data_IF_410890760205
#
_entry.id   IF_410890760205
#
_cell.length_a   1.000
_cell.length_b   1.000
_cell.length_c   1.000
_cell.angle_alpha   90.00
_cell.angle_beta   90.00
_cell.angle_gamma   90.00
#
_symmetry.space_group_name_H-M   'P 1'
#
loop_
_entity.id
_entity.type
_entity.pdbx_description
1 polymer ?
#
# COMPACT_ATOMS: atom_id res chain seq x y z
N UNK A 1 -8.64 19.53 -9.36
CA UNK A 1 -8.86 19.46 -7.84
C UNK A 1 -7.53 18.06 -7.87
N UNK A 2 -6.55 17.95 -6.95
CA UNK A 2 -5.86 16.65 -6.89
C UNK A 2 -5.64 16.69 -5.20
N UNK A 3 -6.57 15.43 -4.65
CA UNK A 3 -6.46 14.77 -3.37
C UNK A 3 -4.82 14.83 -3.30
N UNK A 4 -4.08 15.59 -2.20
CA UNK A 4 -2.89 15.84 -1.54
C UNK A 4 -2.85 14.32 -0.15
N UNK A 5 -2.04 13.94 0.09
CA UNK A 5 -2.24 13.44 1.50
C UNK A 5 -2.33 13.58 2.66
N UNK A 6 -3.44 12.60 3.30
CA UNK A 6 -3.85 13.21 4.49
C UNK A 6 -2.16 13.14 5.64
N UNK A 7 -2.62 14.07 6.83
CA UNK A 7 -1.74 13.55 7.62
C UNK A 7 -2.15 13.37 9.06
N UNK A 8 -1.73 12.26 10.00
CA UNK A 8 -2.23 11.98 11.04
C UNK A 8 -1.19 12.55 11.97
N UNK A 9 -1.74 12.09 12.89
CA UNK A 9 -0.80 11.67 14.31
C UNK A 9 -0.15 10.52 13.86
N UNK A 10 1.56 11.06 14.29
CA UNK A 10 2.57 10.02 13.64
C UNK A 10 2.97 9.94 12.61
N UNK A 11 1.98 10.35 11.16
CA UNK A 11 2.64 10.73 10.15
C UNK A 11 2.41 11.98 9.45
N UNK A 12 3.76 12.29 9.89
CA UNK A 12 4.44 13.86 9.16
C UNK A 12 5.07 14.38 8.52
N UNK A 13 5.77 13.08 7.65
CA UNK A 13 5.96 13.51 6.03
C UNK A 13 5.65 12.42 5.01
N UNK A 14 5.53 12.73 3.96
CA UNK A 14 4.79 12.28 2.53
C UNK A 14 6.50 12.12 1.84
N UNK A 15 7.17 10.70 2.12
CA UNK A 15 8.25 10.51 1.16
C UNK A 15 7.95 9.73 -0.48
N UNK A 16 8.33 10.38 -1.72
CA UNK A 16 7.69 9.84 -2.84
C UNK A 16 8.88 9.03 -3.56
N UNK A 17 8.83 8.21 -4.47
CA UNK A 17 9.82 7.54 -5.35
C UNK A 17 11.01 8.60 -5.59
N UNK A 18 12.37 8.07 -5.35
CA UNK A 18 13.23 8.98 -6.18
C UNK A 18 12.93 9.58 -6.95
N UNK A 19 12.66 8.76 -8.54
CA UNK A 19 12.62 9.15 -9.59
C UNK A 19 10.82 8.76 -9.66
N UNK A 20 10.05 9.15 -9.04
CA UNK A 20 8.85 9.80 -9.17
C UNK A 20 8.47 11.82 -8.33
N UNK A 21 7.83 11.87 -8.66
CA UNK A 21 7.05 13.14 -8.31
C UNK A 21 5.29 13.24 -8.33
N UNK A 22 5.50 14.46 -7.51
CA UNK A 22 3.87 14.93 -7.41
C UNK A 22 3.70 16.76 -7.58
N UNK A 23 3.10 16.64 -9.32
CA UNK A 23 2.67 18.10 -9.37
C UNK A 23 2.11 18.93 -8.65
N UNK A 24 2.68 19.92 -8.58
CA UNK A 24 2.50 20.90 -7.82
C UNK A 24 2.32 22.21 -8.51
N UNK A 25 1.12 22.44 -9.39
CA UNK A 25 0.77 23.47 -10.21
C UNK A 25 1.15 24.87 -9.60
N UNK A 26 2.02 25.70 -10.26
CA UNK A 26 1.70 27.43 -9.86
C UNK A 26 0.42 27.78 -9.50
N UNK A 27 0.15 28.69 -8.55
CA UNK A 27 -0.70 29.31 -8.05
C UNK A 27 -2.07 27.98 -7.98
N UNK A 28 -1.64 26.92 -7.22
CA UNK A 28 -2.34 26.25 -6.64
C UNK A 28 -3.06 26.73 -5.14
N UNK A 29 -4.58 26.20 -5.18
CA UNK A 29 -4.59 26.68 -3.89
C UNK A 29 -4.60 25.01 -2.71
N UNK A 30 -4.19 25.41 -1.82
CA UNK A 30 -4.29 24.29 -1.03
C UNK A 30 -5.51 24.17 0.38
N UNK A 31 -6.43 23.54 0.15
CA UNK A 31 -7.74 23.83 0.73
C UNK A 31 -7.69 22.51 1.91
N UNK A 32 -7.97 22.23 2.79
CA UNK A 32 -8.44 21.50 4.10
C UNK A 32 -10.08 21.02 4.07
N UNK A 33 -9.96 20.18 3.81
CA UNK A 33 -11.45 19.32 3.67
C UNK A 33 -12.16 19.29 5.36
N UNK A 34 -11.03 18.58 6.06
CA UNK A 34 -11.31 18.34 7.44
C UNK A 34 -10.18 18.60 8.27
N UNK A 35 -9.99 19.02 9.63
CA UNK A 35 -8.99 19.17 10.78
C UNK A 35 -9.68 18.70 11.94
N UNK A 36 -9.09 17.55 12.23
CA UNK A 36 -9.61 16.76 13.47
C UNK A 36 -8.13 17.57 14.43
N UNK A 37 -8.48 17.95 15.40
CA UNK A 37 -7.89 18.09 16.73
C UNK A 37 -8.23 17.50 18.07
N UNK A 38 -6.88 16.37 18.25
CA UNK A 38 -7.10 15.13 19.21
C UNK A 38 -6.82 16.26 20.17
N UNK A 39 -7.45 16.50 21.30
CA UNK A 39 -7.80 17.27 22.61
C UNK A 39 -7.46 17.20 23.92
N UNK A 40 -6.48 17.39 24.57
CA UNK A 40 -6.49 16.46 26.05
C UNK A 40 -7.75 17.25 26.89
N UNK A 41 -8.86 17.75 26.75
CA UNK A 41 -9.52 18.54 27.60
C UNK A 41 -9.76 19.64 27.64
N UNK A 42 -8.22 20.77 27.57
CA UNK A 42 -8.25 21.58 26.97
C UNK A 42 -8.00 22.42 26.83
N UNK A 43 -8.24 24.25 26.56
CA UNK A 43 -8.19 25.50 25.37
C UNK A 43 -6.83 24.99 24.78
N UNK A 44 -6.51 25.14 23.45
CA UNK A 44 -5.24 24.34 22.86
C UNK A 44 -5.43 25.17 21.49
N UNK A 45 -4.30 26.30 21.48
CA UNK A 45 -4.08 27.16 20.24
C UNK A 45 -3.10 25.76 19.16
N UNK A 46 -3.22 25.56 18.25
CA UNK A 46 -2.63 24.84 16.97
C UNK A 46 -2.34 25.48 15.71
N UNK A 47 -1.17 25.25 15.73
CA UNK A 47 -0.01 26.30 14.43
C UNK A 47 -0.12 24.90 13.14
N UNK A 48 -0.26 24.73 11.86
CA UNK A 48 0.36 23.67 11.06
C UNK A 48 1.24 24.36 9.75
N UNK A 49 2.02 24.05 9.96
CA UNK A 49 3.12 24.23 8.77
C UNK A 49 3.24 23.10 8.00
N UNK A 50 3.80 23.50 6.74
CA UNK A 50 3.48 22.62 5.54
C UNK A 50 4.95 22.88 4.70
N UNK A 51 5.79 21.99 5.25
CA UNK A 51 7.11 21.83 4.48
C UNK A 51 7.05 21.26 3.30
N UNK A 52 7.81 22.01 1.88
CA UNK A 52 7.81 21.62 0.86
C UNK A 52 9.49 20.99 0.08
N UNK A 53 9.48 19.77 -0.19
CA UNK A 53 10.61 19.67 -1.17
C UNK A 53 10.30 19.20 -2.34
N UNK A 54 11.45 20.35 -3.16
CA UNK A 54 10.72 20.60 -4.66
C UNK A 54 12.00 19.63 -5.68
N UNK A 55 12.04 18.88 -6.15
CA UNK A 55 12.95 18.67 -7.36
C UNK A 55 13.56 19.79 -8.03
N UNK A 56 14.70 19.51 -9.05
CA UNK A 56 15.44 21.30 -9.38
C UNK A 56 13.97 21.46 -11.09
N UNK A 57 14.50 22.64 -11.09
CA UNK A 57 13.36 23.32 -12.27
C UNK A 57 13.82 22.52 -13.44
N UNK A 58 12.91 22.04 -14.22
CA UNK A 58 12.57 21.10 -15.69
C UNK A 58 12.72 19.79 -15.18
N UNK A 59 12.56 19.05 -13.85
CA UNK A 59 12.88 17.89 -13.54
C UNK A 59 11.70 17.12 -13.97
N UNK A 60 12.05 16.21 -14.98
CA UNK A 60 10.70 15.82 -15.53
C UNK A 60 10.85 13.74 -14.75
N UNK A 61 9.96 13.30 -13.96
CA UNK A 61 9.78 12.48 -13.37
C UNK A 61 9.89 11.34 -14.17
N UNK A 62 10.81 10.16 -13.76
CA UNK A 62 10.80 8.73 -14.83
C UNK A 62 9.46 8.03 -14.85
N UNK A 63 9.10 7.99 -13.47
CA UNK A 63 7.61 7.21 -13.16
C UNK A 63 6.63 8.05 -12.61
N UNK A 64 5.46 7.75 -13.78
CA UNK A 64 4.06 8.12 -13.29
C UNK A 64 3.14 7.44 -11.30
N UNK A 65 2.93 8.32 -10.95
CA UNK A 65 2.20 8.07 -9.63
C UNK A 65 1.32 6.99 -9.96
N UNK A 66 1.29 5.79 -9.51
CA UNK A 66 0.57 4.85 -8.79
C UNK A 66 -0.85 4.94 -8.85
N UNK A 67 -2.58 4.76 -9.46
CA UNK A 67 -3.34 5.15 -8.90
C UNK A 67 -3.75 4.06 -8.31
N UNK A 68 -3.75 3.94 -6.71
CA UNK A 68 -4.58 2.78 -5.89
C UNK A 68 -5.84 3.19 -5.22
N UNK A 69 -6.67 2.65 -5.45
CA UNK A 69 -8.45 2.57 -4.65
C UNK A 69 -8.31 1.42 -3.70
N UNK A 70 -7.74 1.34 -2.97
CA UNK A 70 -7.48 -0.24 -2.06
C UNK A 70 -8.55 -0.01 -0.81
N UNK A 71 -9.60 -0.16 -0.35
CA UNK A 71 -10.42 0.00 0.50
C UNK A 71 -11.50 0.03 0.59
N UNK A 72 -12.33 -0.24 1.62
CA UNK A 72 -13.96 0.35 1.88
C UNK A 72 -14.05 1.86 3.36
N UNK A 73 -14.45 2.43 2.56
CA UNK A 73 -14.80 3.94 3.67
C UNK A 73 -16.57 3.85 3.71
N UNK A 74 -17.22 2.98 2.96
CA UNK A 74 -18.79 3.14 3.10
C UNK A 74 -19.74 2.01 3.35
N UNK A 75 -19.00 0.61 3.28
CA UNK A 75 -19.98 -0.46 3.30
C UNK A 75 -19.04 -1.29 4.56
N UNK A 76 -18.86 -0.71 6.27
CA UNK A 76 -18.68 -1.03 7.17
C UNK A 76 -19.79 -1.24 7.84
N UNK A 77 -19.32 -2.66 8.56
CA UNK A 77 -20.06 -3.51 9.39
C UNK A 77 -19.61 -4.29 10.56
N UNK A 78 -19.46 -3.24 11.85
CA UNK A 78 -18.82 -4.20 13.27
C UNK A 78 -19.82 -3.90 14.25
N UNK A 79 -19.44 -5.26 14.43
CA UNK A 79 -20.63 -5.57 15.10
C UNK A 79 -20.09 -5.31 17.02
N UNK A 80 -20.88 -5.13 17.28
CA UNK A 80 -20.83 -4.74 18.82
C UNK A 80 -20.48 -5.84 19.53
N UNK A 81 -19.47 -5.57 20.25
CA UNK A 81 -19.06 -6.71 21.75
C UNK A 81 -18.27 -7.89 21.20
N UNK A 82 -17.61 -8.00 19.48
CA UNK A 82 -17.30 -8.77 18.78
C UNK A 82 -15.77 -8.03 18.94
N UNK A 83 -14.55 -9.10 18.93
CA UNK A 83 -13.12 -9.29 18.48
C UNK A 83 -12.82 -10.25 17.44
N UNK A 84 -11.27 -9.00 16.63
CA UNK A 84 -10.79 -10.18 15.39
C UNK A 84 -11.91 -10.36 14.30
N UNK A 85 -12.85 -9.23 14.13
CA UNK A 85 -13.46 -9.09 12.79
C UNK A 85 -13.05 -8.15 11.68
N UNK A 86 -12.97 -9.08 11.14
CA UNK A 86 -12.21 -8.68 9.51
C UNK A 86 -13.05 -8.48 8.69
N UNK A 87 -12.15 -7.32 7.43
CA UNK A 87 -12.60 -6.62 6.56
C UNK A 87 -11.57 -7.19 5.38
N UNK A 88 -12.23 -7.36 4.59
CA UNK A 88 -11.75 -7.61 3.26
C UNK A 88 -11.91 -6.16 1.96
N UNK A 89 -11.12 -5.99 1.07
CA UNK A 89 -10.88 -5.16 -0.16
C UNK A 89 -9.98 -5.69 -1.06
N UNK A 90 -10.46 -5.49 -2.49
CA UNK A 90 -9.44 -5.76 -3.51
C UNK A 90 -9.50 -4.72 -4.94
N UNK A 91 -8.04 -4.40 -4.91
CA UNK A 91 -7.95 -3.19 -6.10
C UNK A 91 -7.10 -4.41 -7.32
N UNK A 92 -7.19 -4.58 -8.43
CA UNK A 92 -6.55 -4.52 -9.45
C UNK A 92 -6.16 -3.94 -9.95
N UNK A 93 -4.81 -4.20 -9.94
CA UNK A 93 -3.94 -3.02 -10.50
C UNK A 93 -3.99 -2.80 -12.47
N UNK A 94 -3.87 -1.70 -12.63
CA UNK A 94 -4.63 -1.22 -14.46
C UNK A 94 -3.12 -1.34 -14.48
N UNK A 95 -1.95 -0.73 -14.29
CA UNK A 95 -0.83 -0.88 -14.85
C UNK A 95 0.25 -1.43 -13.87
N UNK A 96 1.86 -2.01 -14.51
CA UNK A 96 2.61 -2.54 -13.46
C UNK A 96 2.77 -1.43 -12.35
N UNK A 97 3.11 -1.69 -11.62
CA UNK A 97 3.12 -1.00 -10.35
C UNK A 97 4.57 -1.60 -9.44
N UNK A 98 4.98 -0.55 -8.67
CA UNK A 98 6.01 -0.80 -7.88
C UNK A 98 5.54 0.12 -6.33
N UNK A 99 5.42 -0.69 -5.39
CA UNK A 99 4.69 -0.15 -4.21
C UNK A 99 5.76 0.19 -3.15
N UNK A 100 5.94 1.58 -2.95
CA UNK A 100 7.02 2.50 -1.95
C UNK A 100 6.66 2.29 -1.33
N UNK A 101 5.36 2.58 -0.55
CA UNK A 101 4.62 2.43 1.15
C UNK A 101 3.45 1.85 1.12
N UNK A 102 3.07 1.23 2.21
CA UNK A 102 1.91 0.27 3.04
C UNK A 102 1.62 1.58 3.99
N UNK A 103 0.32 2.15 3.99
CA UNK A 103 -0.51 2.82 5.23
C UNK A 103 -1.67 2.18 5.20
N UNK A 104 -1.77 1.48 6.75
CA UNK A 104 -3.35 1.10 6.79
C UNK A 104 -3.46 2.44 7.77
N UNK A 105 -5.00 2.54 6.93
CA UNK A 105 -5.94 3.61 7.62
C UNK A 105 -6.99 2.99 8.38
N UNK A 106 -6.85 2.81 9.84
CA UNK A 106 -8.21 2.43 9.94
C UNK A 106 -8.99 3.56 11.48
N UNK A 107 -9.37 3.15 11.78
CA UNK A 107 -9.93 3.96 12.75
C UNK A 107 -9.89 3.45 14.20
N UNK A 108 -10.79 3.95 15.38
CA UNK A 108 -11.14 3.54 16.65
C UNK A 108 -11.14 1.99 16.76
N UNK A 109 -11.77 1.11 16.22
CA UNK A 109 -11.77 -0.42 16.15
C UNK A 109 -10.98 -1.11 15.52
N UNK A 110 -9.93 -0.15 14.56
CA UNK A 110 -8.98 -0.77 14.13
C UNK A 110 -7.86 -1.53 14.86
N UNK A 111 -7.09 -2.64 14.78
CA UNK A 111 -6.21 -3.46 15.40
C UNK A 111 -5.07 -3.80 14.49
N UNK A 112 -4.95 -4.10 13.08
CA UNK A 112 -4.18 -4.38 12.85
C UNK A 112 -4.49 -4.31 11.01
N UNK A 113 -3.94 -4.14 10.36
CA UNK A 113 -4.08 -4.30 8.63
C UNK A 113 -3.53 -5.00 7.68
N UNK A 114 -3.43 -5.77 7.34
CA UNK A 114 -2.26 -7.27 6.40
C UNK A 114 -2.34 -6.29 4.88
N UNK A 115 -1.63 -6.22 3.90
CA UNK A 115 -1.68 -6.34 2.42
C UNK A 115 -0.70 -7.46 1.91
N UNK A 116 -1.76 -8.46 0.86
CA UNK A 116 -1.70 -8.82 -0.03
C UNK A 116 -1.29 -8.75 -1.41
N UNK A 117 -0.66 -9.27 -2.10
CA UNK A 117 -0.74 -9.74 -3.99
C UNK A 117 -1.15 -10.95 -4.19
N UNK A 118 -1.55 -10.98 -5.40
CA UNK A 118 -2.37 -12.46 -5.84
C UNK A 118 -2.17 -12.08 -7.23
N UNK A 119 -1.44 -13.13 -7.90
CA UNK A 119 -1.03 -13.16 -9.70
C UNK A 119 -0.75 -14.96 -9.52
N UNK A 120 -2.40 -14.68 -10.56
CA UNK A 120 -2.30 -16.37 -10.85
C UNK A 120 -2.38 -17.20 -9.66
N UNK A 121 -1.98 -18.19 -9.47
CA UNK A 121 -1.91 -19.19 -8.43
C UNK A 121 -1.13 -18.79 -7.26
N UNK A 122 -0.54 -17.56 -7.66
CA UNK A 122 0.46 -16.83 -6.33
C UNK A 122 -0.41 -15.86 -5.49
N UNK A 123 -0.04 -16.33 -4.00
CA UNK A 123 -0.63 -15.36 -3.01
C UNK A 123 0.53 -15.08 -2.07
N UNK A 124 0.69 -14.20 -2.04
CA UNK A 124 2.17 -13.61 -1.24
C UNK A 124 1.62 -12.37 -0.45
N UNK A 125 1.76 -12.99 1.32
CA UNK A 125 1.60 -11.57 1.98
C UNK A 125 3.13 -10.48 1.77
N UNK A 126 2.79 -9.39 1.81
CA UNK A 126 3.36 -8.24 1.39
C UNK A 126 3.60 -7.29 2.49
N UNK A 127 3.50 -7.10 3.51
CA UNK A 127 3.19 -6.61 4.70
C UNK A 127 2.14 -6.92 5.63
N UNK A 128 2.45 -6.65 7.05
CA UNK A 128 1.44 -6.66 8.14
C UNK A 128 1.78 -5.83 9.24
N UNK A 129 0.89 -4.93 9.85
CA UNK A 129 0.92 -4.04 10.76
C UNK A 129 -0.01 -3.84 11.17
N UNK A 130 0.49 -3.86 12.63
CA UNK A 130 -0.39 -3.37 14.14
C UNK A 130 -1.26 -1.63 13.64
N UNK A 131 -2.19 -1.64 14.12
CA UNK A 131 -2.47 -0.05 13.78
C UNK A 131 -2.46 0.30 15.33
N UNK A 132 -2.42 1.68 15.64
CA UNK A 132 -2.46 2.19 16.87
C UNK A 132 -3.22 3.65 16.39
N UNK A 133 -4.44 4.03 16.91
CA UNK A 133 -5.58 4.87 16.79
C UNK A 133 -4.74 6.08 17.15
N UNK A 134 -3.81 6.12 18.41
CA UNK A 134 -3.13 7.50 18.41
C UNK A 134 -1.45 7.73 18.02
N UNK A 135 -1.04 7.06 17.23
CA UNK A 135 0.21 7.19 16.50
C UNK A 135 -0.07 6.16 14.86
N UNK A 136 -0.90 6.80 14.18
CA UNK A 136 -1.13 6.55 12.96
C UNK A 136 0.64 5.86 12.26
N UNK A 137 0.99 5.10 11.22
CA UNK A 137 2.84 4.98 10.38
C UNK A 137 2.02 4.71 9.16
N UNK A 138 2.88 5.50 8.33
CA UNK A 138 3.38 4.71 7.54
C UNK A 138 4.56 3.98 7.12
N UNK A 139 4.14 3.01 6.44
CA UNK A 139 5.61 1.79 6.34
C UNK A 139 6.14 2.18 4.88
N UNK A 140 7.49 2.37 4.81
CA UNK A 140 8.23 2.57 3.24
C UNK A 140 8.97 1.30 3.14
N UNK A 141 8.56 0.42 2.14
CA UNK A 141 9.60 -0.52 1.81
C UNK A 141 11.06 -0.13 1.29
N UNK A 142 12.21 -0.86 1.91
CA UNK A 142 13.49 -0.68 1.62
C UNK A 142 13.72 -0.30 0.21
N UNK A 143 15.14 -0.04 -0.27
CA UNK A 143 14.99 0.22 -1.35
C UNK A 143 15.93 -1.26 -2.29
N UNK A 144 14.95 -1.41 -3.14
CA UNK A 144 15.31 -2.89 -3.83
C UNK A 144 14.30 -3.78 -2.94
N UNK A 145 13.52 -3.77 -1.97
CA UNK A 145 12.74 -4.54 -1.95
C UNK A 145 11.04 -3.89 -2.07
N UNK A 146 10.84 -3.19 -2.32
CA UNK A 146 9.66 -2.76 -2.55
C UNK A 146 8.31 -3.66 -3.53
N UNK A 147 7.48 -4.14 -3.50
CA UNK A 147 6.66 -4.87 -4.50
C UNK A 147 6.84 -4.35 -5.99
N UNK A 148 7.49 -5.51 -6.93
CA UNK A 148 7.16 -5.19 -8.18
C UNK A 148 6.34 -5.86 -8.70
N UNK A 149 5.28 -5.49 -9.09
CA UNK A 149 3.76 -5.75 -9.23
C UNK A 149 3.25 -6.10 -10.93
N UNK A 150 2.85 -6.96 -11.36
CA UNK A 150 2.41 -6.71 -12.81
C UNK A 150 1.42 -6.24 -12.95
N UNK A 151 1.05 -5.63 -13.89
CA UNK A 151 -0.56 -5.26 -14.41
C UNK A 151 -1.35 -6.69 -14.67
N UNK A 152 -2.41 -6.48 -14.00
CA UNK A 152 -3.82 -6.94 -13.75
C UNK A 152 -3.54 -8.15 -12.31
N UNK A 153 -2.17 -7.89 -11.41
CA UNK A 153 -2.00 -8.42 -9.89
C UNK A 153 -3.56 -7.77 -9.40
N UNK A 154 -3.71 -8.67 -8.62
CA UNK A 154 -4.92 -8.42 -7.46
C UNK A 154 -4.27 -8.02 -6.06
N UNK A 155 -4.20 -6.80 -5.53
CA UNK A 155 -4.00 -6.33 -4.19
C UNK A 155 -5.20 -6.34 -3.19
N UNK A 156 -5.23 -7.58 -2.32
CA UNK A 156 -6.18 -7.48 -1.11
C UNK A 156 -5.57 -6.92 0.09
N UNK A 157 -6.22 -6.21 1.09
CA UNK A 157 -5.83 -5.68 1.96
C UNK A 157 -7.33 -6.45 3.46
N UNK A 158 -6.65 -6.93 4.13
CA UNK A 158 -7.41 -7.63 5.34
C UNK A 158 -7.59 -6.67 6.46
N UNK A 159 -8.51 -5.85 6.98
CA UNK A 159 -8.36 -5.45 8.15
C UNK A 159 -9.15 -6.38 9.55
N UNK A 160 -8.53 -6.24 10.34
CA UNK A 160 -8.54 -6.57 12.12
C UNK A 160 -9.10 -5.63 12.75
N UNK A 161 -10.57 -6.12 13.55
CA UNK A 161 -11.13 -4.65 13.73
C UNK A 161 -11.63 -5.44 15.75
N UNK A 162 -11.68 -4.77 16.40
CA UNK A 162 -11.43 -5.14 17.45
C UNK A 162 -12.70 -4.43 18.65
N UNK A 163 -13.88 -4.56 18.61
CA UNK A 163 -14.97 -3.43 19.37
C UNK A 163 -15.64 -4.13 20.49
N UNK A 164 -14.39 -4.38 21.60
CA UNK A 164 -14.93 -4.62 22.63
C UNK A 164 -13.97 -3.81 23.82
N UNK A 165 -14.45 -3.64 24.97
CA UNK A 165 -13.95 -3.25 26.02
C UNK A 165 -12.34 -3.35 26.15
N UNK A 166 -12.27 -3.70 25.92
CA UNK A 166 -10.53 -4.17 25.85
C UNK A 166 -10.01 -3.37 24.34
N UNK A 167 -10.38 -2.48 23.80
CA UNK A 167 -10.20 -1.62 23.15
C UNK A 167 -10.32 -0.50 23.74
N UNK A 168 -9.46 0.71 24.49
CA UNK A 168 -9.78 1.69 24.63
C UNK A 168 -10.26 2.44 23.67
N UNK A 169 -9.87 2.72 22.61
CA UNK A 169 -10.17 3.98 21.66
C UNK A 169 -11.76 3.57 21.07
N UNK A 170 -12.39 3.09 21.62
CA UNK A 170 -13.75 2.91 21.08
C UNK A 170 -14.81 3.39 22.29
N UNK A 171 -15.13 4.42 22.34
CA UNK A 171 -16.28 4.93 23.53
C UNK A 171 -17.10 3.88 23.73
N UNK A 172 -17.91 3.02 23.24
CA UNK A 172 -18.84 2.52 23.89
C UNK A 172 -19.56 1.02 22.71
N UNK A 173 -18.40 0.12 23.11
CA UNK A 173 -18.21 -1.19 22.20
C UNK A 173 -19.84 -2.05 22.07
N UNK A 174 -20.40 -1.63 23.13
CA UNK A 174 -21.99 -2.32 22.77
C UNK A 174 -22.91 -1.52 21.90
N UNK A 175 -21.77 -0.60 20.85
CA UNK A 175 -22.83 -0.28 19.97
C UNK A 175 -22.10 -0.79 18.62
N UNK A 176 -22.83 -1.16 17.36
CA UNK A 176 -22.50 -1.07 16.41
C UNK A 176 -21.66 0.33 15.94
N UNK A 177 -20.93 0.09 14.35
CA UNK A 177 -20.00 0.69 14.16
C UNK A 177 -19.88 0.99 12.91
N UNK A 178 -20.70 1.88 12.44
CA UNK A 178 -20.57 1.86 10.84
C UNK A 178 -19.73 3.06 10.42
N UNK A 179 -19.02 3.01 8.79
CA UNK A 179 -18.23 3.70 8.53
C UNK A 179 -18.44 5.18 8.98
N UNK A 180 -17.97 6.28 8.73
CA UNK A 180 -17.24 7.56 8.60
C UNK A 180 -16.62 8.31 8.67
N UNK A 181 -16.22 9.84 9.10
CA UNK A 181 -14.78 9.89 8.67
C UNK A 181 -14.26 10.58 10.07
N UNK A 182 -15.44 9.98 10.99
CA UNK A 182 -15.28 10.67 12.68
C UNK A 182 -14.06 9.68 12.86
N UNK A 183 -12.96 10.08 13.92
CA UNK A 183 -12.43 9.06 14.56
C UNK A 183 -12.62 7.59 15.04
N UNK A 184 -13.77 8.17 15.83
CA UNK A 184 -14.47 7.08 16.60
C UNK A 184 -15.65 6.70 15.76
N UNK A 185 -15.93 6.70 14.39
CA UNK A 185 -16.50 6.09 13.29
C UNK A 185 -15.26 4.44 12.83
N UNK A 186 -16.08 4.06 11.36
CA UNK A 186 -14.59 2.88 10.63
C UNK A 186 -14.60 3.68 10.10
N UNK A 187 -13.37 3.55 9.15
CA UNK A 187 -12.61 3.43 8.14
C UNK A 187 -11.61 2.18 7.85
N UNK A 188 -11.35 1.93 6.52
CA UNK A 188 -11.00 1.01 6.47
C UNK A 188 -9.79 0.90 5.00
N UNK A 189 -8.83 1.82 4.94
CA UNK A 189 -8.28 2.06 3.72
C UNK A 189 -6.59 1.95 3.87
N UNK A 190 -6.02 1.76 2.16
CA UNK A 190 -4.39 1.70 2.45
C UNK A 190 -4.15 3.21 1.62
N UNK A 191 -3.55 4.22 2.38
CA UNK A 191 -3.09 5.24 2.14
C UNK A 191 -2.04 5.33 1.25
N UNK A 192 -1.50 4.30 1.44
CA UNK A 192 0.13 4.45 0.99
C UNK A 192 0.44 4.60 -0.32
N UNK A 193 1.67 4.55 -0.87
CA UNK A 193 2.07 5.36 -2.57
C UNK A 193 3.01 4.36 -3.49
N UNK A 194 2.75 4.29 -4.49
CA UNK A 194 3.62 3.57 -5.62
C UNK A 194 3.73 4.38 -6.96
N UNK A 195 4.39 3.79 -7.74
CA UNK A 195 4.60 4.53 -8.93
C UNK A 195 3.62 3.18 -10.29
N UNK A 196 3.47 3.81 -11.32
CA UNK A 196 2.68 3.07 -12.16
C UNK A 196 4.27 3.03 -13.20
N UNK A 197 4.48 1.85 -14.04
CA UNK A 197 5.83 1.80 -14.59
C UNK A 197 4.90 1.19 -16.35
N UNK A 198 5.80 1.70 -17.07
CA UNK A 198 5.26 0.65 -18.55
C UNK A 198 5.73 -0.56 -18.80
N UNK A 199 6.07 -1.29 -19.79
CA UNK A 199 6.22 -3.11 -20.10
C UNK A 199 7.61 -2.56 -19.58
N UNK A 200 8.16 -1.70 -20.64
CA UNK A 200 9.80 -1.55 -20.77
C UNK A 200 10.47 -1.18 -19.16
N UNK A 201 9.61 -0.42 -19.01
CA UNK A 201 10.52 0.19 -16.96
C UNK A 201 10.18 -0.99 -16.40
N UNK A 202 9.01 -1.86 -16.35
CA UNK A 202 8.85 -2.96 -15.55
C UNK A 202 9.69 -4.34 -15.81
N UNK A 203 10.09 -4.22 -16.83
CA UNK A 203 10.97 -5.24 -17.38
C UNK A 203 12.25 -4.98 -16.62
N UNK A 204 13.05 -3.77 -17.22
CA UNK A 204 14.38 -3.32 -16.80
C UNK A 204 14.15 -3.29 -15.07
N UNK A 205 13.34 -2.62 -14.60
CA UNK A 205 12.72 -3.07 -12.54
C UNK A 205 13.11 -4.20 -12.69
N UNK A 206 12.55 -5.27 -13.34
CA UNK A 206 12.92 -6.71 -13.08
C UNK A 206 14.56 -7.50 -13.24
N UNK A 207 14.55 -6.62 -14.09
CA UNK A 207 16.69 -7.42 -14.57
C UNK A 207 17.06 -6.62 -13.11
N UNK A 208 17.22 -5.23 -13.20
CA UNK A 208 18.10 -4.89 -12.16
C UNK A 208 17.80 -5.41 -10.86
N UNK A 209 16.50 -5.84 -10.35
CA UNK A 209 16.47 -6.55 -9.33
C UNK A 209 16.73 -7.92 -9.53
N UNK A 210 16.90 -8.23 -10.24
CA UNK A 210 17.46 -9.63 -10.80
C UNK A 210 19.01 -9.91 -10.39
N UNK A 211 19.72 -8.75 -10.93
CA UNK A 211 21.20 -8.25 -10.55
C UNK A 211 21.19 -8.63 -9.29
N UNK A 212 21.17 -7.58 -8.86
CA UNK A 212 21.18 -6.68 -7.53
C UNK A 212 21.04 -8.24 -6.21
N UNK A 213 19.78 -8.73 -6.34
CA UNK A 213 19.82 -10.26 -5.88
C UNK A 213 20.91 -11.53 -6.03
N UNK A 214 21.21 -11.45 -7.15
CA UNK A 214 22.35 -12.40 -7.99
C UNK A 214 20.83 -13.63 -8.45
N UNK A 215 19.65 -13.80 -8.48
CA UNK A 215 18.47 -13.89 -8.51
C UNK A 215 18.97 -15.56 -9.41
N UNK A 216 18.91 -16.88 -8.84
CA UNK A 216 18.81 -18.21 -9.91
C UNK A 216 17.55 -18.29 -10.42
N UNK A 217 17.20 -19.38 -11.17
CA UNK A 217 16.21 -20.22 -11.22
C UNK A 217 15.09 -20.86 -10.46
N UNK A 218 15.92 -21.13 -9.06
CA UNK A 218 14.77 -21.63 -8.09
C UNK A 218 14.79 -20.06 -7.03
N UNK A 219 15.31 -19.04 -7.15
CA UNK A 219 14.72 -18.16 -5.73
C UNK A 219 12.96 -17.71 -6.67
N UNK A 220 12.67 -18.01 -5.25
CA UNK A 220 11.40 -17.01 -5.49
C UNK A 220 11.39 -15.70 -4.42
N UNK A 221 11.02 -14.69 -5.10
CA UNK A 221 10.87 -13.01 -4.65
C UNK A 221 9.73 -12.72 -3.96
N UNK A 222 9.83 -12.52 -2.99
CA UNK A 222 8.09 -11.98 -2.28
C UNK A 222 7.47 -10.99 -3.05
N UNK A 223 6.95 -10.39 -3.11
CA UNK A 223 6.58 -9.32 -3.98
C UNK A 223 7.10 -8.72 -5.16
N UNK A 224 7.75 -10.52 -6.17
CA UNK A 224 8.12 -9.65 -7.44
C UNK A 224 7.76 -11.41 -8.40
N UNK A 225 6.52 -11.68 -8.29
CA UNK A 225 5.91 -12.94 -9.02
C UNK A 225 6.69 -13.06 -10.75
N UNK A 226 7.22 -12.13 -11.09
CA UNK A 226 7.67 -12.17 -12.57
C UNK A 226 9.33 -12.30 -12.42
N UNK A 227 9.84 -11.76 -11.39
CA UNK A 227 11.07 -11.99 -10.84
C UNK A 227 11.92 -13.32 -10.77
N UNK A 228 11.36 -14.20 -10.99
CA UNK A 228 11.99 -15.99 -11.06
C UNK A 228 12.41 -16.06 -12.42
N UNK A 229 13.37 -16.52 -12.40
CA UNK A 229 14.71 -16.85 -13.23
C UNK A 229 13.47 -18.18 -14.21
N UNK A 230 12.85 -17.75 -14.88
CA UNK A 230 12.35 -18.95 -15.61
C UNK A 230 13.54 -19.96 -16.21
N UNK A 231 13.24 -21.42 -15.94
CA UNK A 231 14.14 -22.39 -16.88
C UNK A 231 13.90 -22.28 -18.51
N UNK A 232 14.61 -22.37 -18.75
CA UNK A 232 14.89 -22.20 -20.21
C UNK A 232 14.14 -23.42 -20.78
N UNK A 233 12.82 -23.41 -21.59
CA UNK A 233 11.65 -24.38 -22.18
C UNK A 233 12.70 -25.24 -22.85
N UNK A 234 12.64 -26.81 -22.74
CA UNK A 234 13.36 -27.33 -23.65
C UNK A 234 13.20 -27.27 -25.13
N UNK A 235 13.68 -26.49 -25.94
CA UNK A 235 13.19 -26.88 -27.91
C UNK A 235 12.59 -27.61 -27.97
N UNK A 236 12.09 -28.37 -28.88
CA UNK A 236 11.33 -29.19 -29.84
C UNK A 236 12.66 -29.82 -30.08
N UNK A 237 13.54 -29.44 -30.64
CA UNK A 237 14.88 -30.14 -30.96
C UNK A 237 15.47 -30.53 -29.34
N UNK A 238 15.58 -30.10 -28.00
CA UNK A 238 16.44 -30.46 -27.46
C UNK A 238 15.56 -32.02 -26.59
N UNK A 239 14.09 -31.81 -26.63
CA UNK A 239 13.37 -32.71 -26.54
C UNK A 239 13.53 -34.03 -27.47
N UNK A 240 13.51 -34.20 -28.34
CA UNK A 240 13.87 -35.06 -29.63
C UNK A 240 15.34 -35.64 -29.39
N UNK A 241 16.06 -34.72 -29.07
CA UNK A 241 17.60 -35.18 -28.33
C UNK A 241 17.69 -36.55 -27.47
N UNK A 242 16.58 -35.53 -26.55
CA UNK A 242 16.50 -36.48 -25.35
C UNK A 242 15.75 -38.01 -25.20
N UNK A 243 14.89 -38.18 -26.46
CA UNK A 243 14.43 -39.29 -26.97
C UNK A 243 15.16 -40.27 -27.61
N UNK A 244 16.11 -39.29 -28.44
CA UNK A 244 16.94 -39.92 -28.93
C UNK A 244 18.44 -40.91 -28.66
N UNK A 245 19.02 -40.41 -27.25
CA UNK A 245 19.57 -40.80 -26.44
C UNK A 245 19.51 -41.74 -25.66
N UNK A 246 17.56 -42.23 -25.57
CA UNK A 246 17.53 -43.32 -24.72
C UNK A 246 16.86 -44.31 -25.18
N UNK A 247 17.05 -44.04 -26.37
CA UNK A 247 16.94 -46.15 -27.37
C UNK A 247 18.63 -46.41 -27.48
#
# INVERSE_FOLDING_TARGET
>A
STFWPVHEVGRNADTFDPEGARLLAANSLLVSDSLHLHSNGRDTEARLEIGWRFHPKGYKPKYKRAQRNLGNAVDIDIKAMEKDQELHAYYVLPEHTKITTFEPHLHAPGARMCLESIWGINVQALTCAGYDHNWVRGYEYAPGYEPLLPKGTILHITGYMDNTPGNENVPDPRNWQGSGNRSVANMFIDLGHGVAMTDEQFQEAMDERREMFKLTKNDVVTGCPLCMVMPEQPTVERAQDRLTAAE
#
